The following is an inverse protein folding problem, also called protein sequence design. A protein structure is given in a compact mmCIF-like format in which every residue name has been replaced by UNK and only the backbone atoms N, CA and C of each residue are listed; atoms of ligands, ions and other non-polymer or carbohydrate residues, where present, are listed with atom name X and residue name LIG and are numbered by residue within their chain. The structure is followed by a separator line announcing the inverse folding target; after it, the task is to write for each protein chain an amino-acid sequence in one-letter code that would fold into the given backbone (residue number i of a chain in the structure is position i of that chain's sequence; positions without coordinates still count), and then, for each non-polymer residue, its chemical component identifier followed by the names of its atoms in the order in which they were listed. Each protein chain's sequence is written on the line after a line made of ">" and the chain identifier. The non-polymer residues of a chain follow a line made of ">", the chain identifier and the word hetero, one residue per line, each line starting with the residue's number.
data_IF_382093951471
#
_entry.id   IF_382093951471
#
_cell.length_a   1.000
_cell.length_b   1.000
_cell.length_c   1.000
_cell.angle_alpha   90.00
_cell.angle_beta   90.00
_cell.angle_gamma   90.00
#
_symmetry.space_group_name_H-M   'P 1'
#
loop_
_entity.id
_entity.type
_entity.pdbx_description
1 polymer ?
#
# COMPACT_ATOMS: atom_id res chain seq x y z
N UNK A 1 -11.09 8.76 -22.80
CA UNK A 1 -10.26 7.78 -22.00
C UNK A 1 -10.46 6.81 -22.66
N UNK A 2 -9.88 5.57 -22.43
CA UNK A 2 -10.00 3.89 -22.32
C UNK A 2 -10.58 4.32 -21.19
N UNK A 3 -12.42 3.41 -20.93
CA UNK A 3 -13.13 2.65 -19.75
C UNK A 3 -11.98 2.21 -19.36
N UNK A 4 -12.24 2.04 -17.35
CA UNK A 4 -11.64 1.12 -16.71
C UNK A 4 -11.78 0.30 -17.04
N UNK A 5 -11.09 -0.96 -17.56
CA UNK A 5 -11.52 -2.29 -17.58
C UNK A 5 -11.74 -3.26 -15.99
N UNK A 6 -12.69 -2.93 -15.72
CA UNK A 6 -13.18 -3.65 -14.15
C UNK A 6 -13.78 -5.15 -14.62
N UNK A 7 -13.54 -6.02 -13.68
CA UNK A 7 -14.30 -7.66 -13.37
C UNK A 7 -13.12 -8.43 -14.60
N UNK A 8 -12.70 -7.81 -15.63
CA UNK A 8 -11.43 -8.60 -16.43
C UNK A 8 -10.30 -9.09 -15.71
N UNK A 9 -10.00 -9.83 -16.35
CA UNK A 9 -8.69 -10.39 -15.83
C UNK A 9 -7.46 -9.43 -16.55
N UNK A 10 -6.08 -9.15 -15.78
CA UNK A 10 -5.00 -8.33 -16.03
C UNK A 10 -4.54 -8.92 -17.61
N UNK A 11 -4.17 -7.57 -18.51
CA UNK A 11 -3.86 -8.35 -19.32
C UNK A 11 -2.55 -9.34 -19.72
N UNK A 12 -1.64 -8.47 -18.64
CA UNK A 12 0.13 -9.38 -18.47
C UNK A 12 -0.42 -10.41 -18.14
N UNK A 13 -1.83 -11.27 -17.18
CA UNK A 13 -2.08 -12.84 -17.11
C UNK A 13 -2.18 -13.94 -18.15
N UNK A 14 -1.17 -14.67 -18.05
CA UNK A 14 -1.15 -15.71 -18.52
C UNK A 14 -1.35 -16.75 -18.06
N UNK A 15 -2.25 -17.74 -17.95
CA UNK A 15 -2.54 -18.95 -17.51
C UNK A 15 -1.20 -20.03 -17.37
N UNK A 16 -0.77 -20.60 -18.81
CA UNK A 16 -0.01 -21.15 -18.78
C UNK A 16 1.39 -20.94 -17.92
N UNK A 17 1.69 -19.17 -18.05
CA UNK A 17 2.92 -19.16 -17.25
C UNK A 17 2.87 -18.56 -15.66
N UNK A 18 1.54 -18.43 -15.24
CA UNK A 18 1.12 -18.07 -13.76
C UNK A 18 0.38 -19.17 -12.97
N UNK A 19 0.06 -20.28 -13.51
CA UNK A 19 -1.08 -20.80 -13.53
C UNK A 19 -2.55 -20.44 -12.77
N UNK A 20 -2.82 -21.04 -11.90
CA UNK A 20 -4.29 -20.26 -11.20
C UNK A 20 -3.90 -18.36 -10.81
N UNK A 21 -5.24 -17.94 -11.09
CA UNK A 21 -5.35 -16.30 -11.03
C UNK A 21 -5.24 -16.22 -9.68
N UNK A 22 -4.62 -15.03 -9.06
CA UNK A 22 -4.05 -14.70 -7.96
C UNK A 22 -4.03 -13.62 -7.72
N UNK A 23 -4.98 -12.89 -6.99
CA UNK A 23 -5.89 -11.38 -7.21
C UNK A 23 -4.80 -10.79 -6.21
N UNK A 24 -3.77 -10.72 -5.61
CA UNK A 24 -2.65 -10.27 -4.36
C UNK A 24 -1.12 -10.01 -5.68
N UNK A 25 -0.70 -10.56 -6.51
CA UNK A 25 0.28 -10.27 -7.40
C UNK A 25 0.34 -9.36 -8.50
N UNK A 26 1.07 -8.89 -8.74
CA UNK A 26 1.36 -8.19 -10.14
C UNK A 26 1.79 -9.07 -11.14
N UNK A 27 0.97 -9.27 -12.14
CA UNK A 27 1.30 -9.92 -13.21
C UNK A 27 2.29 -9.25 -14.54
N UNK A 28 2.13 -7.68 -14.69
CA UNK A 28 3.05 -6.46 -15.15
C UNK A 28 3.96 -6.42 -14.46
N UNK A 29 5.38 -5.90 -15.15
CA UNK A 29 6.54 -5.78 -14.98
C UNK A 29 6.82 -5.61 -13.55
N UNK A 30 7.84 -6.46 -13.00
CA UNK A 30 8.45 -6.01 -11.65
C UNK A 30 9.44 -4.25 -11.89
N UNK A 31 8.88 -3.58 -11.46
CA UNK A 31 9.76 -2.54 -10.80
C UNK A 31 10.73 -2.81 -9.50
N UNK A 32 12.02 -1.92 -9.67
CA UNK A 32 12.78 -1.74 -8.22
C UNK A 32 11.51 -2.04 -6.77
N UNK A 33 11.79 -2.70 -5.90
CA UNK A 33 10.90 -2.15 -4.55
C UNK A 33 11.91 -0.87 -4.05
N UNK A 34 10.75 -0.20 -2.92
CA UNK A 34 11.14 1.42 -2.80
C UNK A 34 12.37 0.49 -1.50
N UNK A 35 12.41 -0.77 -1.31
CA UNK A 35 13.73 -0.62 0.05
C UNK A 35 14.92 -0.53 -0.60
N UNK A 36 14.77 -0.87 -1.71
CA UNK A 36 16.48 -1.24 -2.87
C UNK A 36 16.67 -0.14 -3.46
N UNK A 37 15.70 0.94 -3.43
CA UNK A 37 16.14 2.86 -4.18
C UNK A 37 17.42 2.93 -3.39
N UNK A 38 18.22 3.68 -3.95
CA UNK A 38 18.93 5.27 -3.47
C UNK A 38 17.87 6.48 -3.58
N UNK A 39 17.96 7.16 -2.46
CA UNK A 39 17.14 8.18 -2.52
C UNK A 39 17.12 9.37 -3.40
N UNK A 40 18.73 9.13 -4.13
CA UNK A 40 18.54 10.47 -5.37
C UNK A 40 17.88 9.89 -6.63
N UNK A 41 17.49 8.35 -6.64
CA UNK A 41 16.60 7.24 -7.63
C UNK A 41 15.21 7.76 -7.17
N UNK A 42 14.66 8.25 -6.12
CA UNK A 42 13.55 7.99 -5.40
C UNK A 42 12.35 9.01 -6.31
N UNK A 43 12.81 9.89 -6.82
CA UNK A 43 12.13 11.22 -7.81
C UNK A 43 11.74 11.07 -9.15
N UNK A 44 12.41 10.16 -9.57
CA UNK A 44 12.46 9.38 -11.08
C UNK A 44 11.52 8.21 -10.68
N UNK A 45 11.91 7.12 -10.07
CA UNK A 45 10.77 6.01 -10.09
C UNK A 45 9.37 6.52 -9.95
N UNK A 46 9.11 7.60 -8.95
CA UNK A 46 7.97 8.51 -8.41
C UNK A 46 7.38 8.57 -9.67
N UNK A 47 8.01 9.24 -10.53
CA UNK A 47 7.60 9.71 -11.87
C UNK A 47 7.09 8.79 -12.86
N UNK A 48 7.91 7.80 -13.13
CA UNK A 48 7.29 6.20 -13.75
C UNK A 48 6.05 5.77 -13.64
N UNK A 49 5.72 5.69 -12.57
CA UNK A 49 3.88 5.24 -11.72
C UNK A 49 3.36 6.04 -12.90
N UNK A 50 2.30 4.92 -13.25
CA UNK A 50 1.13 5.67 -13.69
C UNK A 50 0.22 6.49 -13.01
N UNK A 51 -0.55 7.85 -13.63
CA UNK A 51 -1.05 8.59 -13.01
C UNK A 51 -2.90 8.31 -12.93
N UNK A 52 -2.93 7.11 -13.84
CA UNK A 52 -4.63 6.40 -14.13
C UNK A 52 -5.10 6.11 -12.39
N UNK A 53 -6.28 6.99 -11.77
CA UNK A 53 -6.68 6.29 -10.47
C UNK A 53 -6.96 4.66 -10.55
N UNK A 54 -7.17 4.37 -11.68
CA UNK A 54 -7.73 3.01 -12.23
C UNK A 54 -6.51 2.04 -11.63
N UNK A 55 -5.72 2.22 -11.72
CA UNK A 55 -4.18 1.68 -11.91
C UNK A 55 -3.90 1.37 -10.00
N UNK A 56 -4.00 2.86 -9.59
CA UNK A 56 -4.44 3.21 -7.97
C UNK A 56 -5.17 2.06 -6.97
N UNK A 57 -6.44 1.91 -7.66
CA UNK A 57 -7.44 1.17 -7.19
C UNK A 57 -6.85 -0.37 -7.04
N UNK A 58 -6.94 -0.91 -8.50
CA UNK A 58 -5.86 -1.92 -8.62
C UNK A 58 -4.58 -2.43 -7.99
N UNK A 59 -3.85 -1.34 -7.69
CA UNK A 59 -3.20 -1.79 -6.83
C UNK A 59 -3.20 -1.74 -5.04
N UNK A 60 -4.14 -1.29 -4.12
CA UNK A 60 -4.88 -0.75 -3.46
C UNK A 60 -5.28 -2.30 -2.98
N UNK A 61 -6.69 -2.64 -4.06
CA UNK A 61 -7.04 -3.92 -4.25
C UNK A 61 -5.86 -5.21 -3.82
N UNK A 62 -4.77 -5.30 -4.82
CA UNK A 62 -3.52 -5.88 -4.59
C UNK A 62 -3.03 -6.47 -3.43
N UNK A 63 -3.25 -5.06 -2.66
CA UNK A 63 -2.66 -4.86 -1.24
C UNK A 63 -3.51 -5.60 -0.22
N UNK A 64 -4.70 -5.02 -0.11
CA UNK A 64 -5.84 -5.59 0.35
C UNK A 64 -6.36 -7.53 0.36
N UNK A 65 -5.79 -7.90 -0.68
CA UNK A 65 -5.85 -9.39 -0.81
C UNK A 65 -4.66 -10.11 0.02
N UNK A 66 -3.83 -9.36 -0.20
CA UNK A 66 -2.01 -10.04 0.49
C UNK A 66 -2.52 -9.85 2.41
N UNK A 67 -2.75 -8.60 2.58
CA UNK A 67 -3.11 -8.21 3.72
C UNK A 67 -4.27 -9.28 4.42
N UNK A 68 -5.36 -9.31 4.07
CA UNK A 68 -6.25 -10.70 4.34
C UNK A 68 -5.83 -11.85 4.54
N UNK A 69 -5.17 -12.12 3.70
CA UNK A 69 -4.52 -13.55 3.86
C UNK A 69 -3.27 -14.10 4.52
N UNK A 70 -2.47 -12.65 4.96
CA UNK A 70 -1.51 -12.52 6.11
C UNK A 70 -2.46 -12.56 7.30
N UNK A 71 -3.38 -11.67 7.64
CA UNK A 71 -3.85 -11.62 8.99
C UNK A 71 -5.60 -12.41 9.77
N UNK A 72 -6.36 -12.00 8.31
CA UNK A 72 -7.68 -12.38 8.80
C UNK A 72 -7.78 -14.11 8.53
N UNK A 73 -7.14 -14.48 7.51
CA UNK A 73 -7.67 -15.96 6.84
C UNK A 73 -6.66 -16.83 7.33
N UNK A 74 -5.74 -16.80 7.98
CA UNK A 74 -4.74 -17.78 8.86
C UNK A 74 -5.50 -18.55 9.89
N UNK A 75 -5.69 -19.92 10.04
CA UNK A 75 -6.39 -20.71 11.13
C UNK A 75 -6.02 -20.28 12.52
N UNK A 76 -4.80 -19.86 12.86
CA UNK A 76 -4.51 -18.89 13.97
C UNK A 76 -4.64 -17.44 13.92
N UNK A 77 -5.80 -16.18 13.53
CA UNK A 77 -5.91 -15.25 13.85
C UNK A 77 -5.09 -14.63 15.05
N UNK A 78 -4.32 -13.16 14.54
CA UNK A 78 -4.19 -12.63 15.55
C UNK A 78 -4.40 -11.38 16.04
N UNK A 79 -4.24 -10.38 17.01
CA UNK A 79 -5.09 -9.37 17.18
C UNK A 79 -4.11 -7.67 16.28
N UNK A 80 -3.30 -8.24 15.73
CA UNK A 80 -2.21 -7.51 14.45
C UNK A 80 -2.95 -6.39 13.89
N UNK A 81 -3.81 -6.97 13.12
CA UNK A 81 -5.49 -5.79 12.51
C UNK A 81 -5.67 -4.33 13.33
N UNK A 82 -6.38 -5.15 14.79
CA UNK A 82 -6.40 -4.03 15.50
C UNK A 82 -5.45 -2.94 16.29
N UNK A 83 -4.41 -3.54 16.73
CA UNK A 83 -3.09 -2.69 16.67
C UNK A 83 -2.67 -2.22 15.74
N UNK A 84 -2.69 -2.26 14.73
CA UNK A 84 -2.03 -1.42 13.57
C UNK A 84 -3.46 -0.04 13.61
N UNK A 85 -4.58 -0.85 13.10
CA UNK A 85 -5.59 0.08 13.20
C UNK A 85 -5.62 1.88 14.83
N UNK A 86 -5.00 1.14 15.59
CA UNK A 86 -5.27 1.86 16.93
C UNK A 86 -4.06 2.85 17.03
N UNK A 87 -2.32 2.48 16.09
CA UNK A 87 -1.38 3.09 16.14
C UNK A 87 -1.36 3.54 14.81
N UNK A 88 -2.49 3.95 13.96
CA UNK A 88 -3.05 4.44 12.54
C UNK A 88 -3.55 5.97 13.18
N UNK A 89 -4.63 5.18 14.31
CA UNK A 89 -5.42 6.58 15.06
C UNK A 89 -4.79 7.54 15.97
N UNK A 90 -3.71 7.04 16.72
CA UNK A 90 -3.29 7.77 17.59
C UNK A 90 -1.58 8.51 16.73
N UNK A 91 -1.50 8.43 15.81
CA UNK A 91 -0.54 9.16 14.91
C UNK A 91 -1.36 10.47 14.18
N UNK A 92 -2.44 9.51 13.65
CA UNK A 92 -3.33 10.80 13.01
C UNK A 92 -3.64 12.06 13.93
N UNK A 93 -4.31 11.32 15.32
CA UNK A 93 -4.68 12.22 16.25
C UNK A 93 -3.78 13.16 16.88
N UNK A 94 -2.32 12.70 16.75
CA UNK A 94 -1.37 13.38 17.11
C UNK A 94 -0.78 14.37 16.08
N UNK A 95 -1.00 14.28 14.48
CA UNK A 95 -0.70 14.91 13.64
C UNK A 95 -1.72 16.11 13.91
N UNK A 96 -2.90 15.75 13.94
CA UNK A 96 -4.11 16.97 14.13
C UNK A 96 -3.43 17.94 15.22
N UNK A 97 -3.16 17.61 16.64
CA UNK A 97 -3.45 18.00 17.66
C UNK A 97 -2.36 18.92 17.60
N UNK A 98 -1.09 18.66 16.88
CA UNK A 98 0.17 18.87 16.29
C UNK A 98 0.58 20.44 16.19
N UNK A 99 -0.67 21.06 15.89
CA UNK A 99 -0.99 22.85 15.69
C UNK A 99 -1.03 23.12 17.44
N UNK A 100 -1.19 22.15 18.19
CA UNK A 100 -1.50 22.77 19.79
C UNK A 100 -0.20 22.19 20.67
N UNK A 101 0.21 20.95 20.05
CA UNK A 101 1.67 20.93 21.13
C UNK A 101 3.09 21.87 20.24
N UNK A 102 3.14 22.51 19.39
CA UNK A 102 4.03 23.83 18.60
C UNK A 102 4.09 24.32 19.83
N UNK A 103 3.06 24.84 20.73
CA UNK A 103 3.54 25.37 21.79
C UNK A 103 4.88 25.16 22.94
N UNK A 104 4.53 23.73 22.96
CA UNK A 104 5.77 23.08 23.97
C UNK A 104 7.14 23.07 23.27
N UNK A 105 7.37 23.43 22.34
CA UNK A 105 8.70 23.20 21.60
C UNK A 105 9.91 24.15 22.51
N UNK A 106 8.87 25.38 23.28
CA UNK A 106 9.41 26.15 23.83
C UNK A 106 10.28 25.81 25.40
N UNK A 107 9.24 24.83 26.07
CA UNK A 107 9.67 24.00 26.56
C UNK A 107 10.86 23.46 26.89
N UNK A 108 11.72 23.15 28.11
CA UNK A 108 12.84 22.25 27.96
C UNK A 108 12.14 21.28 28.62
N UNK A 109 12.31 20.19 28.31
CA UNK A 109 12.57 18.36 28.84
C UNK A 109 13.40 18.55 29.39
N UNK A 110 13.92 17.59 30.06
CA UNK A 110 14.79 16.46 30.23
C UNK A 110 15.16 15.14 28.97
#
# INVERSE_FOLDING_TARGET
>A
MKTPEFGLLPKEYNVRVHGAYFPGYNYGKKETPVGELKLAELPAWIKSRSRNPADWIKAFARFTWRYRLKWFYPRRATMVPFFQICSFVAIFQYFNNFSTHRTERHAKYH
#
